data_IF_625792619852
#
_entry.id   IF_625792619852
#
_cell.length_a   1.000
_cell.length_b   1.000
_cell.length_c   1.000
_cell.angle_alpha   90.00
_cell.angle_beta   90.00
_cell.angle_gamma   90.00
#
_symmetry.space_group_name_H-M   'P 1'
#
loop_
_entity.id
_entity.type
_entity.pdbx_description
1 polymer ?
#
# COMPACT_ATOMS: atom_id res chain seq x y z
N UNK A 1 -10.14 57.61 10.49
CA UNK A 1 -10.27 56.11 10.84
C UNK A 1 -9.37 55.36 9.53
N UNK A 2 -8.27 55.24 9.72
CA UNK A 2 -7.95 54.44 8.58
C UNK A 2 -8.04 53.09 8.16
N UNK A 3 -8.76 52.64 7.05
CA UNK A 3 -9.04 51.08 7.11
C UNK A 3 -7.39 50.78 6.43
N UNK A 4 -7.11 49.90 7.52
CA UNK A 4 -5.87 49.24 7.55
C UNK A 4 -6.41 48.00 6.47
N UNK A 5 -5.79 48.10 5.01
CA UNK A 5 -5.62 47.50 3.61
C UNK A 5 -4.20 46.26 4.43
N UNK A 6 -5.23 45.08 5.07
CA UNK A 6 -4.08 44.08 5.08
C UNK A 6 -3.80 43.13 3.54
N UNK A 7 -2.88 44.22 3.18
CA UNK A 7 -2.19 43.71 1.70
C UNK A 7 -1.50 42.17 2.13
N UNK A 8 -1.75 41.27 1.36
CA UNK A 8 -0.93 39.64 1.05
C UNK A 8 0.06 39.66 1.50
N UNK A 9 1.13 40.18 2.75
CA UNK A 9 2.13 39.84 2.75
C UNK A 9 2.18 38.35 3.33
N UNK A 10 1.78 37.28 2.25
CA UNK A 10 3.11 35.98 2.08
C UNK A 10 3.14 36.16 0.86
N UNK A 11 4.58 36.73 0.65
CA UNK A 11 5.43 36.59 0.04
C UNK A 11 5.41 35.02 -0.65
N UNK A 12 5.04 35.37 -2.39
CA UNK A 12 4.96 34.04 -3.00
C UNK A 12 6.38 33.19 -2.87
N UNK A 13 6.30 32.73 -1.96
CA UNK A 13 7.86 31.45 -1.96
C UNK A 13 8.18 30.71 -3.24
N UNK A 14 7.04 30.37 -3.77
CA UNK A 14 7.05 29.84 -5.06
C UNK A 14 8.28 30.16 -6.20
N UNK A 15 9.03 29.46 -6.79
CA UNK A 15 9.61 29.85 -7.72
C UNK A 15 8.93 30.20 -9.17
N UNK A 16 9.27 31.57 -9.93
CA UNK A 16 8.56 31.45 -11.00
C UNK A 16 8.04 30.59 -12.05
N UNK A 17 8.64 29.36 -11.51
CA UNK A 17 7.80 28.46 -12.86
C UNK A 17 7.08 27.50 -11.99
N UNK A 18 6.76 27.80 -10.59
CA UNK A 18 5.23 26.95 -9.81
C UNK A 18 4.05 27.64 -10.16
N UNK A 19 3.57 28.48 -10.82
CA UNK A 19 2.16 28.98 -11.08
C UNK A 19 1.21 28.10 -10.79
N UNK A 20 0.52 28.06 -9.49
CA UNK A 20 -0.42 27.20 -9.17
C UNK A 20 -1.60 26.94 -9.46
N UNK A 21 -2.06 28.39 -10.60
CA UNK A 21 -2.91 28.41 -10.69
C UNK A 21 -3.09 27.72 -12.47
N UNK A 22 -1.94 27.68 -13.24
CA UNK A 22 -1.37 26.83 -14.23
C UNK A 22 -1.33 25.52 -13.72
N UNK A 23 -0.78 25.12 -12.76
CA UNK A 23 -0.49 23.60 -12.31
C UNK A 23 -1.55 23.17 -11.81
N UNK A 24 -2.52 23.58 -11.19
CA UNK A 24 -3.91 23.26 -11.03
C UNK A 24 -4.88 23.00 -11.84
N UNK A 25 -5.07 23.63 -13.29
CA UNK A 25 -6.08 23.78 -13.59
C UNK A 25 -6.53 22.34 -14.12
N UNK A 26 -6.22 21.30 -13.93
CA UNK A 26 -6.57 20.18 -14.15
C UNK A 26 -6.19 18.99 -12.81
N UNK A 27 -5.84 19.46 -11.87
CA UNK A 27 -5.74 18.81 -10.64
C UNK A 27 -6.94 18.03 -10.58
N UNK A 28 -7.02 17.12 -9.98
CA UNK A 28 -8.26 16.46 -9.87
C UNK A 28 -8.04 15.95 -8.33
N UNK A 29 -9.18 16.45 -7.51
CA UNK A 29 -9.15 15.98 -6.19
C UNK A 29 -9.39 14.67 -5.93
N UNK A 30 -8.25 14.00 -4.49
CA UNK A 30 -8.14 12.58 -4.73
C UNK A 30 -7.42 11.74 -5.60
N UNK A 31 -7.48 12.02 -6.87
CA UNK A 31 -6.24 11.76 -7.68
C UNK A 31 -6.11 9.98 -7.70
N UNK A 32 -5.26 9.99 -6.46
CA UNK A 32 -4.44 8.84 -5.60
C UNK A 32 -5.14 8.37 -4.29
N UNK A 33 -6.17 9.01 -3.75
CA UNK A 33 -6.91 8.43 -2.89
C UNK A 33 -6.75 7.27 -2.55
N UNK A 34 -7.72 6.55 -3.96
CA UNK A 34 -8.03 4.86 -3.41
C UNK A 34 -6.55 4.24 -3.48
N UNK A 35 -5.86 4.64 -4.49
CA UNK A 35 -4.55 3.68 -4.20
C UNK A 35 -3.96 3.83 -2.98
N UNK A 36 -4.09 5.63 -2.09
CA UNK A 36 -3.64 5.59 -1.02
C UNK A 36 -4.28 4.20 0.33
N UNK A 37 -5.68 4.34 0.03
CA UNK A 37 -6.49 3.65 1.37
C UNK A 37 -6.74 2.12 0.72
N UNK A 38 -6.50 1.84 -0.84
CA UNK A 38 -5.81 0.01 -0.66
C UNK A 38 -4.47 0.39 0.36
N UNK A 39 -3.71 0.93 0.47
CA UNK A 39 -2.64 0.58 1.75
C UNK A 39 -1.84 -0.59 0.76
N UNK A 40 -0.50 -0.38 1.45
CA UNK A 40 0.57 -1.87 0.94
C UNK A 40 0.65 -2.41 2.46
N UNK A 41 -0.10 -3.84 2.64
CA UNK A 41 -0.26 -4.73 3.20
C UNK A 41 0.90 -4.90 4.66
N UNK A 42 1.77 -4.07 4.76
CA UNK A 42 2.96 -4.99 5.03
C UNK A 42 2.71 -5.80 6.57
N UNK A 43 3.38 -6.71 5.79
CA UNK A 43 3.61 -8.21 6.94
C UNK A 43 4.78 -8.25 7.36
N UNK A 44 5.20 -8.11 9.10
CA UNK A 44 6.02 -8.57 9.53
C UNK A 44 6.42 -10.28 9.34
N UNK A 45 7.65 -10.55 8.49
CA UNK A 45 7.85 -11.94 8.98
C UNK A 45 8.59 -11.77 10.02
N UNK A 46 8.67 -13.66 10.33
CA UNK A 46 9.35 -14.02 11.95
C UNK A 46 10.77 -13.92 11.32
N UNK A 47 12.22 -14.05 12.09
CA UNK A 47 13.02 -13.65 11.83
C UNK A 47 14.03 -15.48 10.87
N UNK A 48 13.64 -16.43 11.17
CA UNK A 48 13.59 -17.85 10.24
C UNK A 48 13.31 -17.98 8.88
N UNK A 49 11.92 -17.49 9.32
CA UNK A 49 11.21 -17.31 7.55
C UNK A 49 12.10 -16.00 6.81
N UNK A 50 12.42 -15.10 7.22
CA UNK A 50 13.09 -14.00 6.38
C UNK A 50 13.95 -14.54 5.94
N UNK A 51 15.06 -15.29 6.77
CA UNK A 51 16.18 -15.73 6.57
C UNK A 51 15.89 -16.87 5.70
N UNK A 52 14.96 -17.64 5.51
CA UNK A 52 14.63 -18.77 4.07
C UNK A 52 14.19 -18.15 3.06
N UNK A 53 13.74 -16.80 2.73
CA UNK A 53 13.39 -16.75 1.72
C UNK A 53 14.39 -15.24 1.19
N UNK A 54 14.92 -15.20 -0.01
CA UNK A 54 15.77 -14.39 -0.53
C UNK A 54 15.10 -12.80 -0.97
N UNK A 55 13.99 -12.79 -1.26
CA UNK A 55 12.79 -11.81 -1.55
C UNK A 55 11.52 -12.19 -1.58
N UNK A 56 10.80 -10.82 -1.79
CA UNK A 56 9.15 -10.69 -1.57
C UNK A 56 8.73 -11.73 -2.44
N UNK A 57 9.33 -11.97 -3.79
CA UNK A 57 9.25 -13.04 -5.08
C UNK A 57 8.52 -14.58 -4.65
N UNK A 58 9.70 -14.76 -3.92
CA UNK A 58 9.81 -16.09 -3.30
C UNK A 58 9.19 -16.00 -2.30
N UNK A 59 8.57 -15.28 -1.48
CA UNK A 59 7.66 -15.64 -0.32
C UNK A 59 6.59 -15.79 -0.76
N UNK A 60 5.89 -14.77 -2.28
CA UNK A 60 4.80 -14.95 -2.29
C UNK A 60 4.23 -16.65 -3.32
N UNK A 61 5.75 -16.53 -4.19
CA UNK A 61 5.31 -17.70 -5.10
C UNK A 61 4.98 -19.17 -4.08
N UNK A 62 5.67 -19.17 -2.73
CA UNK A 62 5.79 -20.28 -1.68
C UNK A 62 4.09 -19.87 -1.18
N UNK A 63 3.80 -19.33 -1.26
CA UNK A 63 2.47 -18.87 -0.48
C UNK A 63 1.13 -19.23 -1.03
N UNK A 64 1.64 -19.11 -2.67
CA UNK A 64 0.32 -18.92 -3.81
C UNK A 64 0.62 -20.79 -3.85
N UNK A 65 1.39 -21.43 -4.26
CA UNK A 65 1.86 -22.98 -4.32
C UNK A 65 0.68 -23.29 -3.02
N UNK A 66 1.09 -23.15 -1.99
CA UNK A 66 0.22 -23.45 -0.48
C UNK A 66 -1.22 -23.24 -0.72
N UNK A 67 -1.64 -21.92 -1.29
CA UNK A 67 -2.98 -21.82 -1.55
C UNK A 67 -3.63 -23.04 -3.02
N UNK A 68 -3.14 -23.05 -3.31
CA UNK A 68 -3.24 -24.02 -4.46
C UNK A 68 -3.24 -25.62 -4.15
N UNK A 69 -2.85 -25.90 -3.40
CA UNK A 69 -2.62 -27.08 -2.49
C UNK A 69 -3.38 -27.27 -1.86
N UNK A 70 -4.13 -26.09 -0.90
CA UNK A 70 -5.10 -25.70 -0.29
C UNK A 70 -6.77 -26.28 -0.87
N UNK A 71 -6.61 -26.25 -2.26
CA UNK A 71 -7.91 -25.94 -2.74
C UNK A 71 -8.06 -27.31 -3.32
N UNK A 72 -7.49 -28.18 -3.63
CA UNK A 72 -7.36 -29.38 -3.75
C UNK A 72 -7.90 -30.40 -2.76
N UNK A 73 -9.28 -31.15 -3.61
CA UNK A 73 -10.12 -31.52 -2.75
C UNK A 73 -9.33 -32.79 -2.56
N UNK A 74 -8.70 -32.89 -1.12
CA UNK A 74 -8.26 -34.90 -0.96
C UNK A 74 -6.81 -34.64 0.14
N UNK A 75 -6.37 -33.11 0.66
CA UNK A 75 -5.58 -33.16 1.51
C UNK A 75 -5.55 -33.65 3.00
N UNK A 76 -6.95 -33.63 3.39
CA UNK A 76 -7.47 -33.96 4.57
C UNK A 76 -8.24 -35.29 4.29
N UNK A 77 -7.64 -36.47 4.31
CA UNK A 77 -8.31 -37.56 4.73
C UNK A 77 -7.50 -38.78 5.66
N UNK A 78 -7.92 -38.34 6.76
CA UNK A 78 -7.91 -39.31 8.18
C UNK A 78 -6.81 -39.64 8.17
N UNK A 79 -6.06 -39.23 9.60
CA UNK A 79 -5.56 -39.96 10.81
C UNK A 79 -6.24 -40.29 12.06
N UNK A 80 -7.55 -40.40 12.22
CA UNK A 80 -8.45 -40.56 12.84
C UNK A 80 -9.41 -41.27 12.55
N UNK A 81 -9.08 -42.76 12.92
CA UNK A 81 -10.25 -43.97 13.28
C UNK A 81 -9.65 -45.54 13.30
N UNK A 82 -9.40 -45.77 13.91
CA UNK A 82 -9.97 -46.67 15.31
C UNK A 82 -9.03 -47.47 15.90
N UNK A 83 -9.09 -47.45 17.52
CA UNK A 83 -8.91 -49.17 18.16
C UNK A 83 -9.12 -50.16 17.47
N UNK A 84 -8.16 -51.14 17.39
CA UNK A 84 -8.16 -52.41 17.04
C UNK A 84 -6.90 -53.22 18.69
#
# INVERSE_FOLDING_TARGET
MNELKQTDELEDELRPEYDLSELLKHAVRGKYAARYKAGTNLVLLAPDVAEAFPDEQAVNDALRLVMQLAKIPGAHRELITAEQ
#
